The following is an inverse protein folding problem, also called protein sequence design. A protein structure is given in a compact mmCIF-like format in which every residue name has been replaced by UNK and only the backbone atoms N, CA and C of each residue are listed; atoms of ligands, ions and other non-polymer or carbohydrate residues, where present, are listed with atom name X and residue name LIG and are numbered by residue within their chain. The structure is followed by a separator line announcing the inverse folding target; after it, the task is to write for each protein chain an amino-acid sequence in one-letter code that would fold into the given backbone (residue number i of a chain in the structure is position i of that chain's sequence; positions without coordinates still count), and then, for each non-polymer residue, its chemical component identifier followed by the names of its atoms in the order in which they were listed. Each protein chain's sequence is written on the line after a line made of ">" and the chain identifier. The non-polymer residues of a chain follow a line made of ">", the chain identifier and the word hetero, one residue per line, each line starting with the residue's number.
data_IF_888037672465
#
_entry.id   IF_888037672465
#
_cell.length_a   1.000
_cell.length_b   1.000
_cell.length_c   1.000
_cell.angle_alpha   90.00
_cell.angle_beta   90.00
_cell.angle_gamma   90.00
#
_symmetry.space_group_name_H-M   'P 1'
#
loop_
_entity.id
_entity.type
_entity.pdbx_description
1 polymer ?
#
# COMPACT_ATOMS: atom_id res chain seq x y z
N UNK A 1 15.22 26.30 5.15
CA UNK A 1 14.98 25.23 4.35
C UNK A 1 13.55 24.51 5.50
N UNK A 2 12.75 24.04 4.20
CA UNK A 2 11.65 23.41 4.67
C UNK A 2 12.15 22.13 5.16
N UNK A 3 10.99 22.39 6.29
CA UNK A 3 10.98 21.43 7.82
C UNK A 3 10.54 19.67 6.73
N UNK A 4 11.11 19.32 6.04
CA UNK A 4 10.51 18.00 5.87
C UNK A 4 10.24 17.51 6.83
N UNK A 5 8.54 17.09 7.41
CA UNK A 5 7.71 16.22 8.12
C UNK A 5 8.58 14.57 7.62
N UNK A 6 8.92 13.93 8.53
CA UNK A 6 9.17 12.38 8.50
C UNK A 6 7.76 12.24 7.96
N UNK A 7 7.72 11.14 7.17
CA UNK A 7 6.60 10.31 6.62
C UNK A 7 6.86 9.21 7.60
N UNK A 8 5.50 9.39 8.57
CA UNK A 8 4.78 8.36 8.99
C UNK A 8 4.11 7.24 8.33
N UNK A 9 5.01 5.88 8.31
CA UNK A 9 4.48 4.68 8.19
C UNK A 9 3.58 3.76 8.97
N UNK A 10 2.61 3.27 8.56
CA UNK A 10 1.30 2.75 9.44
C UNK A 10 1.82 1.61 8.96
N UNK A 11 1.40 0.37 9.94
CA UNK A 11 2.02 -1.30 9.55
C UNK A 11 0.78 -1.40 8.57
N UNK A 12 0.67 -2.21 7.51
CA UNK A 12 -0.28 -2.91 6.69
C UNK A 12 -1.41 -3.21 7.44
N UNK A 13 -1.16 -3.68 8.24
CA UNK A 13 -2.19 -4.73 9.23
C UNK A 13 -3.45 -3.43 9.55
N UNK A 14 -2.88 -2.27 9.75
CA UNK A 14 -3.86 -1.14 9.85
C UNK A 14 -4.69 -0.46 9.25
N UNK A 15 -3.98 -0.88 7.59
CA UNK A 15 -5.03 -0.39 6.52
C UNK A 15 -6.70 -0.54 6.12
N UNK A 16 -7.01 -2.01 6.38
CA UNK A 16 -8.41 -2.06 6.45
C UNK A 16 -9.05 -0.77 7.29
N UNK A 17 -8.76 -0.45 8.52
CA UNK A 17 -9.43 -0.21 9.41
C UNK A 17 -9.48 1.30 9.36
N UNK A 18 -8.19 1.91 8.95
CA UNK A 18 -7.91 3.52 8.52
C UNK A 18 -8.34 3.80 7.05
N UNK A 19 -8.85 3.04 6.00
CA UNK A 19 -8.72 3.17 5.06
C UNK A 19 -10.59 2.93 4.26
N UNK A 20 -11.13 2.75 5.42
CA UNK A 20 -12.10 1.90 5.19
C UNK A 20 -13.23 2.90 4.70
N UNK A 21 -13.03 4.13 5.46
CA UNK A 21 -14.07 5.96 5.25
C UNK A 21 -13.92 6.11 3.79
N UNK A 22 -12.55 5.65 3.05
CA UNK A 22 -12.21 6.70 2.13
C UNK A 22 -11.78 5.87 1.13
N UNK A 23 -12.64 4.70 0.31
CA UNK A 23 -12.18 4.10 -1.04
C UNK A 23 -13.13 4.47 -1.55
N UNK A 24 -12.93 4.56 -2.82
CA UNK A 24 -13.52 4.97 -4.35
C UNK A 24 -14.28 3.95 -4.87
N UNK A 25 -15.45 4.16 -5.54
CA UNK A 25 -16.58 3.71 -6.19
C UNK A 25 -16.26 2.17 -6.56
N UNK A 26 -15.28 2.04 -6.87
CA UNK A 26 -14.27 0.90 -6.80
C UNK A 26 -14.07 -0.32 -5.79
N UNK A 27 -13.67 0.51 -4.50
CA UNK A 27 -13.58 -0.07 -3.22
C UNK A 27 -12.25 -0.52 -3.54
N UNK A 28 -11.65 0.99 -3.94
CA UNK A 28 -10.18 0.78 -3.19
C UNK A 28 -10.03 1.97 -3.46
N UNK A 29 -8.49 2.24 -2.71
CA UNK A 29 -7.39 3.85 -2.96
C UNK A 29 -6.02 3.36 -3.17
N UNK A 30 -6.01 4.66 -3.61
CA UNK A 30 -4.06 4.27 -4.25
C UNK A 30 -3.78 5.28 -3.17
N UNK A 31 -2.07 4.24 -2.01
CA UNK A 31 -1.55 4.77 -1.48
C UNK A 31 -0.32 5.08 -1.56
N UNK A 32 0.22 5.78 -1.12
CA UNK A 32 1.99 5.24 -0.81
C UNK A 32 2.03 4.45 0.38
N UNK A 33 3.32 3.11 -0.51
CA UNK A 33 3.47 2.14 -0.02
C UNK A 33 5.00 1.95 0.45
N UNK A 34 5.64 1.33 1.15
CA UNK A 34 7.45 0.62 1.29
C UNK A 34 7.30 -1.31 1.55
N UNK A 35 8.22 -1.01 0.35
CA UNK A 35 7.76 -2.70 -0.18
C UNK A 35 9.04 -3.35 0.46
N UNK A 36 9.11 -4.74 1.07
CA UNK A 36 10.41 -5.60 0.70
C UNK A 36 10.68 -5.98 -0.41
N UNK A 37 11.88 -5.23 -1.11
CA UNK A 37 12.55 -5.32 -2.58
C UNK A 37 13.12 -6.63 -2.07
N UNK A 38 13.19 -7.59 -1.50
CA UNK A 38 13.73 -9.12 -1.24
C UNK A 38 12.54 -9.91 -1.49
N UNK A 39 11.42 -9.54 -1.27
CA UNK A 39 9.84 -10.33 -1.56
C UNK A 39 9.95 -10.55 -3.14
N UNK A 40 9.56 -12.32 -3.72
CA UNK A 40 9.88 -12.58 -4.77
C UNK A 40 8.50 -12.03 -5.28
N UNK A 41 7.43 -11.12 -4.66
CA UNK A 41 5.92 -10.82 -5.60
C UNK A 41 5.84 -9.55 -5.74
N UNK A 42 7.27 -8.75 -5.47
CA UNK A 42 8.01 -7.53 -5.42
C UNK A 42 9.37 -7.86 -6.65
N UNK A 43 9.19 -8.99 -6.90
CA UNK A 43 10.41 -8.82 -8.25
C UNK A 43 10.19 -7.80 -9.50
N UNK A 44 10.84 -6.89 -9.95
CA UNK A 44 10.91 -6.19 -10.59
C UNK A 44 10.39 -4.91 -9.87
N UNK A 45 10.15 -4.82 -8.87
CA UNK A 45 10.20 -3.13 -8.18
C UNK A 45 11.05 -2.71 -7.45
N UNK A 46 12.00 -2.18 -8.52
CA UNK A 46 13.72 -1.92 -8.14
C UNK A 46 13.64 -0.71 -7.15
N UNK A 47 12.63 -0.01 -6.57
CA UNK A 47 12.20 0.57 -5.55
C UNK A 47 11.57 0.63 -4.15
N UNK A 48 11.98 0.92 -3.32
CA UNK A 48 11.51 0.49 -2.11
C UNK A 48 10.20 1.25 -1.47
N UNK A 49 9.95 2.30 -2.61
CA UNK A 49 8.78 2.90 -1.67
C UNK A 49 7.88 3.27 -3.31
N UNK A 50 6.88 3.20 -3.14
CA UNK A 50 5.78 3.27 -4.63
C UNK A 50 4.53 3.19 -4.61
N UNK A 51 3.42 4.27 -5.44
CA UNK A 51 2.40 3.94 -5.39
C UNK A 51 1.57 2.38 -5.18
N UNK A 52 0.85 2.26 -4.36
CA UNK A 52 -0.10 0.76 -4.67
C UNK A 52 -1.88 1.72 -4.50
N UNK A 53 -2.29 0.20 -4.89
CA UNK A 53 -4.08 0.70 -4.62
C UNK A 53 -4.22 -0.88 -3.92
N UNK A 54 -4.86 -0.38 -2.66
CA UNK A 54 -5.10 -1.07 -1.62
C UNK A 54 -6.72 -1.15 -1.98
N UNK A 55 -6.97 -2.95 -1.43
CA UNK A 55 -8.07 -3.51 -2.08
C UNK A 55 -8.92 -4.00 -0.52
N UNK A 56 -9.73 -3.61 0.52
CA UNK A 56 -9.80 -4.43 1.31
C UNK A 56 -10.38 -5.97 1.20
N UNK A 57 -9.83 -6.96 1.47
CA UNK A 57 -10.79 -8.32 1.63
C UNK A 57 -12.09 -8.22 1.71
N UNK A 58 -13.06 -8.81 1.74
CA UNK A 58 -14.36 -9.24 1.95
C UNK A 58 -14.32 -9.78 3.87
N UNK A 59 -15.25 -9.49 4.16
CA UNK A 59 -15.05 -9.43 5.80
C UNK A 59 -14.54 -11.41 6.21
N UNK A 60 -13.20 -10.95 7.11
CA UNK A 60 -12.42 -11.88 6.80
C UNK A 60 -11.45 -12.57 5.89
N UNK A 61 -11.58 -11.54 4.67
CA UNK A 61 -10.98 -12.16 3.82
C UNK A 61 -9.31 -11.16 3.79
N UNK A 62 -8.31 -11.76 2.95
CA UNK A 62 -6.69 -10.85 3.16
C UNK A 62 -7.00 -9.80 2.26
N UNK A 63 -6.32 -8.50 2.65
CA UNK A 63 -6.46 -7.13 2.14
C UNK A 63 -5.50 -7.35 0.75
N UNK A 64 -5.61 -6.73 -0.03
CA UNK A 64 -4.99 -6.56 -1.45
C UNK A 64 -4.35 -5.10 -2.13
N UNK A 65 -2.95 -5.65 -1.84
CA UNK A 65 -2.27 -4.37 -2.78
C UNK A 65 -1.53 -4.61 -4.16
N UNK A 66 -2.07 -3.82 -4.88
CA UNK A 66 -1.61 -3.92 -6.32
C UNK A 66 -0.99 -2.40 -6.24
N UNK A 67 0.30 -2.85 -7.31
CA UNK A 67 0.98 -1.83 -7.58
C UNK A 67 0.33 -1.18 -8.52
N UNK A 68 0.43 0.29 -8.39
CA UNK A 68 -0.06 0.98 -9.47
C UNK A 68 0.24 1.51 -10.83
N UNK A 69 1.88 1.04 -10.78
CA UNK A 69 2.32 0.88 -12.38
C UNK A 69 2.11 -0.22 -13.08
N UNK A 70 2.31 -1.65 -12.21
CA UNK A 70 2.39 -2.76 -13.06
C UNK A 70 0.96 -3.49 -12.78
N UNK A 71 0.40 -3.40 -12.12
CA UNK A 71 -1.11 -4.12 -11.54
C UNK A 71 -0.82 -5.40 -10.99
N UNK A 72 0.67 -5.66 -10.61
CA UNK A 72 1.21 -7.06 -10.04
C UNK A 72 0.13 -7.13 -8.36
N UNK A 73 0.12 -8.04 -7.92
CA UNK A 73 -0.14 -8.12 -6.57
C UNK A 73 1.05 -8.18 -5.27
N UNK A 74 1.21 -7.58 -4.74
CA UNK A 74 2.09 -7.51 -3.32
C UNK A 74 2.67 -8.42 -2.85
N UNK A 75 1.31 -9.31 -2.59
CA UNK A 75 1.59 -10.47 -2.11
C UNK A 75 2.32 -10.62 -0.27
N UNK A 76 2.01 -10.13 0.46
CA UNK A 76 2.68 -9.17 1.43
C UNK A 76 3.80 -8.92 1.75
N UNK A 77 4.84 -8.17 0.03
CA UNK A 77 5.74 -7.70 0.10
C UNK A 77 5.60 -5.64 0.75
N UNK A 78 4.45 -5.64 0.85
CA UNK A 78 3.88 -4.36 1.72
C UNK A 78 4.51 -4.44 3.47
N UNK A 79 5.37 -3.42 3.31
CA UNK A 79 5.88 -3.67 4.75
C UNK A 79 5.48 -1.71 5.20
N UNK A 80 4.84 -1.38 4.85
CA UNK A 80 4.03 -0.02 5.69
C UNK A 80 3.39 0.79 5.26
N UNK A 81 2.55 1.59 4.93
CA UNK A 81 1.67 2.36 3.53
C UNK A 81 1.14 3.89 4.53
N UNK A 82 1.33 5.28 3.83
CA UNK A 82 1.23 6.49 3.96
C UNK A 82 -0.34 7.20 2.93
N UNK A 83 -1.23 7.62 3.44
CA UNK A 83 -1.70 8.67 2.60
C UNK A 83 -0.81 9.40 1.80
N UNK A 84 -0.83 9.69 0.47
CA UNK A 84 -0.25 10.85 -0.17
C UNK A 84 -1.18 12.12 0.13
N UNK A 85 -0.04 12.92 0.90
CA UNK A 85 -0.26 14.33 1.19
C UNK A 85 -0.92 15.35 0.20
#
# INVERSE_FOLDING_TARGET
>A
MAATTPITWNEPTTAKAALAGVLDEAGGITVLVRIDIHNPHAKNTWAPYRTARFAPGADGGPDYWYDSTFGIQLHNAVTGWALPE
#
